data_IF_222047101423
#
_entry.id   IF_222047101423
#
_cell.length_a   1.000
_cell.length_b   1.000
_cell.length_c   1.000
_cell.angle_alpha   90.00
_cell.angle_beta   90.00
_cell.angle_gamma   90.00
#
_symmetry.space_group_name_H-M   'P 1'
#
loop_
_entity.id
_entity.type
_entity.pdbx_description
1 polymer ?
#
# COMPACT_ATOMS: atom_id res chain seq x y z
N UNK A 1 -46.16 39.19 -21.85
CA UNK A 1 -44.28 39.32 -21.74
C UNK A 1 -44.09 38.06 -20.37
N UNK A 2 -44.01 37.13 -20.78
CA UNK A 2 -43.72 36.19 -19.16
C UNK A 2 -42.57 35.82 -18.90
N UNK A 3 -41.66 36.49 -18.11
CA UNK A 3 -39.87 35.85 -18.12
C UNK A 3 -39.82 34.92 -17.62
N UNK A 4 -39.64 33.53 -18.00
CA UNK A 4 -39.58 32.12 -17.48
C UNK A 4 -38.29 32.37 -16.84
N UNK A 5 -38.23 32.02 -15.34
CA UNK A 5 -37.16 32.45 -14.68
C UNK A 5 -36.78 30.46 -14.67
N UNK A 6 -35.97 30.07 -15.54
CA UNK A 6 -34.78 28.53 -15.19
C UNK A 6 -34.32 28.93 -13.63
N UNK A 7 -34.49 28.19 -13.26
CA UNK A 7 -33.81 27.87 -11.81
C UNK A 7 -32.99 26.92 -12.26
N UNK A 8 -31.71 27.15 -12.35
CA UNK A 8 -30.82 25.81 -12.02
C UNK A 8 -30.16 25.59 -10.96
N UNK A 9 -31.06 24.24 -10.72
CA UNK A 9 -30.66 23.51 -9.37
C UNK A 9 -29.41 23.01 -9.94
N UNK A 10 -27.73 23.56 -9.16
CA UNK A 10 -27.07 22.69 -8.88
C UNK A 10 -27.13 21.63 -7.87
N UNK A 11 -27.15 20.51 -8.74
CA UNK A 11 -26.86 18.74 -7.79
C UNK A 11 -25.65 19.10 -7.06
N UNK A 12 -25.39 19.64 -5.70
CA UNK A 12 -24.23 19.38 -5.00
C UNK A 12 -24.27 17.93 -4.42
N UNK A 13 -23.14 17.28 -5.76
CA UNK A 13 -22.98 15.68 -5.48
C UNK A 13 -22.31 16.24 -4.08
N UNK A 14 -23.00 15.47 -2.98
CA UNK A 14 -22.41 15.28 -1.50
C UNK A 14 -20.88 14.46 -1.80
N UNK A 15 -20.07 14.66 -0.81
CA UNK A 15 -18.67 13.87 -1.06
C UNK A 15 -19.28 12.39 -0.22
N UNK A 16 -18.73 11.85 -0.87
CA UNK A 16 -19.18 10.04 -0.77
C UNK A 16 -18.75 10.17 0.72
N UNK A 17 -19.35 9.06 1.44
CA UNK A 17 -19.53 8.45 2.76
C UNK A 17 -17.85 7.08 2.56
N UNK A 18 -17.19 7.18 3.79
CA UNK A 18 -16.13 5.88 3.87
C UNK A 18 -16.65 5.08 3.07
N UNK A 19 -17.94 4.25 3.50
CA UNK A 19 -17.79 2.69 3.08
C UNK A 19 -18.22 3.00 1.56
N UNK A 20 -18.52 4.13 0.91
CA UNK A 20 -19.28 4.19 -0.69
C UNK A 20 -17.24 4.89 -1.30
N UNK A 21 -17.08 5.60 -0.90
CA UNK A 21 -15.04 5.41 -1.21
C UNK A 21 -14.77 4.03 -1.02
N UNK A 22 -14.76 2.89 -0.06
CA UNK A 22 -13.97 2.15 -0.17
C UNK A 22 -14.70 1.20 -0.99
N UNK A 23 -15.95 0.84 -1.46
CA UNK A 23 -16.95 0.48 -1.98
C UNK A 23 -15.78 0.76 -3.54
N UNK A 24 -15.90 1.85 -4.02
CA UNK A 24 -15.63 2.51 -5.22
C UNK A 24 -13.75 2.33 -5.68
N UNK A 25 -13.06 2.41 -4.51
CA UNK A 25 -11.72 2.51 -4.37
C UNK A 25 -12.01 0.68 -4.80
N UNK A 26 -12.23 -0.23 -4.19
CA UNK A 26 -12.11 -1.85 -4.26
C UNK A 26 -12.56 -1.70 -5.68
N UNK A 27 -13.43 -1.61 -6.21
CA UNK A 27 -14.21 -1.81 -7.50
C UNK A 27 -12.89 -1.28 -8.78
N UNK A 28 -12.51 -0.19 -8.37
CA UNK A 28 -11.02 0.22 -9.21
C UNK A 28 -9.91 -0.76 -9.30
N UNK A 29 -9.71 -0.89 -8.10
CA UNK A 29 -8.70 -1.72 -7.65
C UNK A 29 -8.61 -2.92 -8.06
N UNK A 30 -9.91 -3.76 -7.93
CA UNK A 30 -10.26 -4.89 -8.96
C UNK A 30 -9.80 -4.94 -10.40
N UNK A 31 -9.48 -3.94 -10.99
CA UNK A 31 -9.48 -3.86 -12.62
C UNK A 31 -7.74 -3.98 -12.74
N UNK A 32 -7.37 -3.10 -11.78
CA UNK A 32 -5.92 -3.17 -11.89
C UNK A 32 -5.36 -4.47 -12.35
N UNK A 33 -4.17 -4.81 -12.82
CA UNK A 33 -3.68 -6.15 -13.07
C UNK A 33 -2.51 -5.86 -12.41
N UNK A 34 -1.79 -4.66 -12.58
CA UNK A 34 -0.11 -4.57 -12.33
C UNK A 34 -0.18 -2.89 -12.43
N UNK A 35 0.37 -2.63 -12.19
CA UNK A 35 1.02 -1.37 -11.76
C UNK A 35 2.77 -1.03 -10.83
N UNK A 36 2.93 0.44 -11.58
CA UNK A 36 4.09 0.71 -11.05
C UNK A 36 4.15 2.35 -10.04
N UNK A 37 5.06 2.49 -9.55
CA UNK A 37 5.56 3.64 -8.74
C UNK A 37 6.79 4.07 -8.49
N UNK A 38 7.09 5.59 -7.93
CA UNK A 38 7.95 5.64 -7.29
C UNK A 38 7.61 6.17 -6.17
N UNK A 39 8.17 5.50 -5.18
CA UNK A 39 7.85 5.99 -3.24
C UNK A 39 8.91 6.66 -2.53
N UNK A 40 8.43 7.15 -1.95
CA UNK A 40 9.12 8.21 -0.60
C UNK A 40 8.47 7.54 0.34
N UNK A 41 8.95 6.55 1.33
CA UNK A 41 8.87 6.08 2.82
C UNK A 41 9.44 6.97 3.62
N UNK A 42 8.61 7.56 4.83
CA UNK A 42 9.30 8.24 6.01
C UNK A 42 8.22 6.80 7.30
N UNK A 43 9.63 6.68 7.61
CA UNK A 43 9.34 6.25 9.03
C UNK A 43 9.43 7.12 9.85
N UNK A 44 8.99 7.15 11.39
CA UNK A 44 8.74 7.53 12.02
C UNK A 44 8.43 6.80 13.48
N UNK A 45 9.65 6.52 14.31
CA UNK A 45 9.34 5.46 15.61
C UNK A 45 10.44 5.62 16.66
N UNK A 46 10.40 4.77 17.73
CA UNK A 46 11.18 4.89 18.82
C UNK A 46 10.97 6.04 20.07
N UNK A 47 11.45 5.89 21.03
CA UNK A 47 11.15 6.91 22.19
C UNK A 47 12.03 8.04 21.55
N UNK A 48 12.74 7.94 20.91
CA UNK A 48 13.58 9.44 20.17
C UNK A 48 12.70 10.09 19.23
N UNK A 49 11.76 9.15 18.69
CA UNK A 49 10.94 9.58 17.44
C UNK A 49 11.73 9.90 16.27
N UNK A 50 12.70 9.39 16.19
CA UNK A 50 14.04 9.57 15.17
C UNK A 50 13.07 9.18 13.82
N UNK A 51 13.34 10.02 12.93
CA UNK A 51 12.42 10.22 11.27
C UNK A 51 13.87 9.58 10.49
N UNK A 52 13.29 8.75 9.52
CA UNK A 52 13.83 8.28 8.45
C UNK A 52 13.08 8.41 7.24
N UNK A 53 14.10 8.76 6.21
CA UNK A 53 13.41 8.94 5.34
C UNK A 53 14.06 8.18 4.11
N UNK A 54 13.18 7.15 3.18
CA UNK A 54 13.36 6.43 2.01
C UNK A 54 13.19 6.54 0.73
N UNK A 55 13.80 6.32 -0.10
CA UNK A 55 13.14 6.32 -1.67
C UNK A 55 13.15 5.15 -2.33
N UNK A 56 12.51 4.81 -3.34
CA UNK A 56 12.48 3.68 -4.15
C UNK A 56 11.70 3.41 -5.28
N UNK A 57 11.52 2.46 -6.28
CA UNK A 57 10.19 1.68 -6.74
C UNK A 57 9.92 0.97 -6.20
N UNK A 58 8.37 0.73 -6.76
CA UNK A 58 7.84 -0.41 -6.25
C UNK A 58 6.77 -0.94 -8.07
N UNK A 59 7.12 -2.08 -7.85
CA UNK A 59 6.04 -2.87 -9.16
C UNK A 59 5.09 -3.48 -8.52
N UNK A 60 4.25 -3.79 -8.53
CA UNK A 60 2.94 -4.68 -8.28
C UNK A 60 2.73 -5.14 -9.14
N UNK A 61 2.34 -7.01 -9.49
CA UNK A 61 1.23 -7.74 -10.14
C UNK A 61 0.71 -8.75 -9.72
N UNK A 62 -0.65 -8.28 -9.27
CA UNK A 62 -1.62 -9.10 -9.13
C UNK A 62 -1.50 -10.69 -9.48
N UNK A 63 -2.24 -12.04 -8.72
CA UNK A 63 -1.77 -11.53 -7.08
C UNK A 63 -0.73 -12.00 -6.58
N UNK A 64 -0.58 -11.20 -5.67
CA UNK A 64 0.80 -11.76 -4.44
C UNK A 64 2.29 -11.43 -5.18
N UNK A 65 2.07 -11.03 -6.07
CA UNK A 65 3.82 -10.44 -6.49
C UNK A 65 3.87 -9.03 -6.42
N UNK A 66 5.16 -8.92 -5.70
CA UNK A 66 5.43 -7.18 -5.36
C UNK A 66 6.85 -7.30 -5.23
N UNK A 67 7.79 -6.58 -5.87
CA UNK A 67 8.94 -6.24 -5.53
C UNK A 67 9.28 -4.40 -5.35
N UNK A 68 9.58 -4.27 -4.06
CA UNK A 68 10.16 -2.93 -3.31
C UNK A 68 11.58 -2.55 -3.50
N UNK A 69 11.66 -2.12 -4.41
CA UNK A 69 12.97 -1.62 -4.65
C UNK A 69 13.74 -0.23 -3.64
N UNK A 70 14.33 0.06 -2.53
CA UNK A 70 14.99 0.99 -2.36
C UNK A 70 16.19 1.07 -2.38
N UNK A 71 16.22 2.29 -2.83
CA UNK A 71 17.29 3.12 -3.67
C UNK A 71 18.42 4.28 -2.46
N UNK A 72 17.61 4.72 -2.08
CA UNK A 72 18.32 6.35 -0.63
C UNK A 72 17.59 5.63 0.53
N UNK A 73 18.46 5.85 1.41
CA UNK A 73 20.18 6.29 1.55
C UNK A 73 20.74 4.72 1.46
N UNK A 74 19.99 4.05 2.05
CA UNK A 74 20.47 2.45 1.65
C UNK A 74 19.76 2.09 0.70
N UNK A 75 20.53 0.46 0.04
CA UNK A 75 19.30 -0.27 -0.57
C UNK A 75 18.89 -1.59 -0.28
N UNK A 76 18.33 -1.51 -0.28
CA UNK A 76 17.12 -2.75 0.32
C UNK A 76 16.32 -3.42 -0.78
N UNK A 77 15.90 -4.66 -0.67
CA UNK A 77 14.98 -5.21 -2.22
C UNK A 77 14.18 -6.35 -0.98
N UNK A 78 12.96 -6.26 -1.41
CA UNK A 78 11.85 -6.85 -0.93
C UNK A 78 10.80 -7.19 -2.31
N UNK A 79 10.61 -8.91 -1.92
CA UNK A 79 10.32 -9.51 -3.20
C UNK A 79 9.47 -10.19 -2.92
N UNK A 80 8.54 -10.99 -3.70
CA UNK A 80 7.31 -11.89 -3.82
C UNK A 80 7.05 -12.01 -4.90
N UNK A 81 7.26 -13.44 -5.28
CA UNK A 81 6.97 -14.21 -6.43
C UNK A 81 5.46 -14.58 -6.44
N UNK A 82 4.98 -14.42 -5.66
CA UNK A 82 3.31 -15.07 -5.54
C UNK A 82 3.50 -16.52 -4.66
N UNK A 83 4.60 -16.57 -4.23
CA UNK A 83 4.61 -18.43 -3.38
C UNK A 83 5.49 -17.76 -2.22
N UNK A 84 6.94 -17.17 -2.01
CA UNK A 84 8.15 -16.87 -1.32
C UNK A 84 8.26 -15.48 -1.48
N UNK A 85 8.32 -14.87 -0.13
CA UNK A 85 8.87 -13.53 -0.46
C UNK A 85 10.02 -13.48 0.28
N UNK A 86 10.88 -12.72 -0.23
CA UNK A 86 12.66 -12.45 0.06
C UNK A 86 12.90 -11.06 0.60
N UNK A 87 13.41 -10.71 1.37
CA UNK A 87 13.85 -9.39 1.90
C UNK A 87 15.52 -9.61 1.95
N UNK A 88 16.20 -8.54 1.43
CA UNK A 88 17.28 -8.90 0.99
C UNK A 88 18.02 -7.27 1.29
N UNK A 89 18.69 -7.54 2.24
CA UNK A 89 19.32 -5.99 3.12
C UNK A 89 21.56 -6.26 2.76
N UNK A 90 21.70 -5.65 1.30
CA UNK A 90 22.96 -6.01 0.72
C UNK A 90 24.01 -5.98 1.91
N UNK A 91 23.92 -4.34 2.97
CA UNK A 91 25.16 -4.39 3.49
C UNK A 91 25.02 -5.88 4.46
N UNK A 92 24.10 -6.24 5.26
CA UNK A 92 24.02 -7.19 6.00
C UNK A 92 24.45 -8.49 5.48
N UNK A 93 24.51 -8.64 4.08
CA UNK A 93 24.77 -9.93 3.50
C UNK A 93 23.65 -10.87 3.71
N UNK A 94 22.16 -10.89 4.00
CA UNK A 94 21.67 -11.62 4.29
C UNK A 94 20.05 -11.52 3.53
N UNK A 95 19.83 -12.61 3.54
CA UNK A 95 18.43 -12.79 3.31
C UNK A 95 17.72 -13.75 3.90
N UNK A 96 17.00 -12.93 3.84
CA UNK A 96 15.31 -13.70 4.51
C UNK A 96 13.97 -13.90 3.97
N UNK A 97 13.83 -14.93 4.11
CA UNK A 97 12.77 -15.95 3.10
C UNK A 97 11.81 -16.27 3.87
N UNK A 98 10.51 -15.89 3.48
CA UNK A 98 9.33 -16.52 3.90
C UNK A 98 8.17 -17.23 3.01
N UNK A 99 7.19 -18.11 3.19
CA UNK A 99 6.53 -18.16 2.49
C UNK A 99 5.11 -16.61 2.71
N UNK A 100 4.08 -16.65 1.02
CA UNK A 100 3.54 -15.89 1.33
C UNK A 100 2.14 -16.74 1.78
N UNK A 101 1.37 -15.69 2.29
CA UNK A 101 0.46 -16.02 3.47
C UNK A 101 -0.69 -16.07 2.09
N UNK A 102 -1.64 -17.47 2.78
CA UNK A 102 -2.99 -17.64 1.82
C UNK A 102 -3.80 -16.60 1.64
N UNK A 103 -4.59 -16.56 0.43
CA UNK A 103 -4.94 -15.33 0.28
C UNK A 103 -6.31 -14.40 1.20
N UNK A 104 -6.77 -15.47 2.00
CA UNK A 104 -7.49 -14.97 3.08
C UNK A 104 -6.80 -14.24 4.02
N UNK A 105 -5.50 -14.50 4.46
CA UNK A 105 -4.98 -13.58 5.45
C UNK A 105 -3.81 -13.05 4.90
N UNK A 106 -4.08 -11.55 4.64
CA UNK A 106 -3.68 -10.70 4.03
C UNK A 106 -3.34 -9.82 5.24
N UNK A 107 -2.22 -10.87 5.68
CA UNK A 107 -1.56 -9.57 7.09
C UNK A 107 -0.83 -8.43 7.05
N UNK A 108 -0.14 -7.89 6.00
CA UNK A 108 0.21 -7.13 5.73
C UNK A 108 -0.25 -6.18 4.93
N UNK A 109 0.16 -4.42 5.14
CA UNK A 109 -0.35 -3.48 4.30
C UNK A 109 0.03 -3.57 2.68
N UNK A 110 1.40 -4.32 2.44
CA UNK A 110 2.43 -4.64 1.39
C UNK A 110 1.29 -5.62 0.30
N UNK A 111 1.04 -6.69 1.43
CA UNK A 111 0.17 -7.85 0.77
C UNK A 111 -1.19 -7.04 0.24
N UNK A 112 -1.90 -6.47 0.99
CA UNK A 112 -2.72 -5.87 0.24
C UNK A 112 -2.95 -5.24 -0.97
N UNK A 113 -1.49 -4.29 -1.24
CA UNK A 113 -1.31 -3.76 -2.52
C UNK A 113 -0.84 -4.95 -3.67
N UNK A 114 -0.29 -5.74 -2.82
CA UNK A 114 -0.22 -6.56 -3.81
C UNK A 114 -1.92 -7.66 -4.25
N UNK A 115 -3.01 -7.40 -3.94
CA UNK A 115 -4.35 -7.80 -4.41
C UNK A 115 -4.19 -8.96 -3.25
N UNK A 116 -4.18 -8.77 -2.21
CA UNK A 116 -4.71 -9.90 -0.99
C UNK A 116 -5.74 -9.23 0.05
N UNK A 117 -6.28 -10.13 0.13
CA UNK A 117 -7.69 -9.04 1.04
C UNK A 117 -8.91 -8.35 0.28
N UNK A 118 -9.94 -7.55 0.46
CA UNK A 118 -10.65 -7.32 0.16
C UNK A 118 -10.72 -5.95 1.31
N UNK A 119 -11.16 -4.35 0.81
CA UNK A 119 -11.32 -3.52 1.92
C UNK A 119 -12.47 -3.11 2.17
N UNK A 120 -13.80 -3.97 1.64
CA UNK A 120 -14.99 -3.75 2.20
C UNK A 120 -15.57 -5.47 3.51
N UNK A 121 -14.84 -6.31 2.86
CA UNK A 121 -15.03 -7.58 3.64
C UNK A 121 -14.24 -7.22 5.02
N UNK A 122 -12.89 -7.06 4.94
CA UNK A 122 -12.02 -7.25 5.73
C UNK A 122 -11.90 -6.03 6.92
N UNK A 123 -12.50 -4.81 6.21
CA UNK A 123 -12.17 -3.69 7.14
C UNK A 123 -13.28 -2.82 7.29
N UNK A 124 -13.32 -2.16 8.14
CA UNK A 124 -14.37 -0.89 8.74
C UNK A 124 -13.66 0.11 8.52
N UNK A 125 -14.25 1.07 7.48
CA UNK A 125 -13.68 2.14 6.74
C UNK A 125 -14.33 3.04 7.33
N UNK A 126 -13.08 4.48 7.66
CA UNK A 126 -13.96 5.54 8.73
C UNK A 126 -13.20 6.85 6.95
N UNK A 127 -13.54 7.98 7.33
CA UNK A 127 -13.33 9.19 6.65
C UNK A 127 -11.80 9.64 7.98
N UNK A 128 -11.21 10.12 7.40
CA UNK A 128 -9.92 10.61 8.41
C UNK A 128 -9.57 12.28 7.68
N UNK A 129 -8.98 12.95 8.27
CA UNK A 129 -8.16 14.27 7.85
C UNK A 129 -6.71 13.77 7.32
N UNK A 130 -6.34 14.19 6.20
CA UNK A 130 -4.99 13.49 5.41
C UNK A 130 -3.93 13.92 5.98
N UNK A 131 -3.35 12.78 6.36
CA UNK A 131 -2.12 12.73 6.51
C UNK A 131 -1.01 14.11 6.21
N UNK A 132 -0.26 14.62 6.90
CA UNK A 132 0.65 15.65 6.56
C UNK A 132 1.63 15.34 5.83
N UNK A 133 2.01 16.25 4.53
CA UNK A 133 2.91 15.73 3.29
C UNK A 133 2.30 14.71 2.36
N UNK A 134 1.15 14.37 2.58
CA UNK A 134 0.11 13.39 1.53
C UNK A 134 -0.54 14.89 0.56
N UNK A 135 -0.28 14.30 -0.81
CA UNK A 135 -1.29 14.62 -2.37
C UNK A 135 -2.29 15.86 -1.76
N UNK A 136 -2.05 17.10 -2.07
CA UNK A 136 -3.41 17.75 -1.51
C UNK A 136 -4.27 17.73 -2.72
N UNK A 137 -5.41 17.82 -1.98
CA UNK A 137 -6.93 17.32 -2.70
C UNK A 137 -7.10 15.75 -2.92
N UNK A 138 -6.57 15.11 -2.20
CA UNK A 138 -6.69 13.72 -1.80
C UNK A 138 -7.61 13.43 -0.52
N UNK A 139 -8.65 12.41 -0.65
CA UNK A 139 -9.51 12.04 0.43
C UNK A 139 -8.08 10.82 1.37
N UNK A 140 -8.47 10.56 2.57
CA UNK A 140 -7.74 9.69 3.54
C UNK A 140 -8.80 9.08 4.36
N UNK A 141 -8.98 7.54 3.87
CA UNK A 141 -9.51 6.46 4.22
C UNK A 141 -8.81 5.72 5.70
N UNK A 142 -9.17 6.09 6.65
CA UNK A 142 -8.72 4.40 7.48
C UNK A 142 -9.38 3.54 7.89
N UNK A 143 -8.71 2.76 7.56
CA UNK A 143 -8.93 1.09 7.53
C UNK A 143 -8.45 0.66 8.59
N UNK A 144 -9.54 -0.27 9.73
CA UNK A 144 -9.60 -1.14 10.77
C UNK A 144 -9.79 -1.89 10.47
N UNK A 145 -8.65 -3.45 10.39
CA UNK A 145 -9.06 -4.60 10.25
C UNK A 145 -10.24 -5.51 11.36
N UNK A 146 -11.49 -6.16 10.73
CA UNK A 146 -12.20 -6.89 11.24
C UNK A 146 -11.58 -7.64 12.01
N UNK A 147 -10.59 -8.58 11.70
CA UNK A 147 -9.70 -9.27 12.61
C UNK A 147 -8.08 -8.74 13.41
N UNK A 148 -8.04 -9.17 14.10
CA UNK A 148 -6.72 -8.48 14.53
C UNK A 148 -5.64 -8.77 13.71
N UNK A 149 -4.51 -7.91 13.66
CA UNK A 149 -3.67 -8.04 12.92
C UNK A 149 -2.53 -7.74 13.58
N UNK A 150 -1.32 -8.94 13.31
CA UNK A 150 -0.22 -8.63 14.35
C UNK A 150 0.79 -7.55 14.16
N UNK A 151 0.97 -7.16 13.01
CA UNK A 151 2.05 -6.46 12.17
C UNK A 151 1.29 -4.94 12.59
N UNK A 152 -0.14 -4.39 12.07
CA UNK A 152 -0.53 -3.08 12.55
C UNK A 152 -2.07 -3.21 12.97
N UNK A 153 -1.95 -1.99 14.26
CA UNK A 153 -3.40 -2.30 14.10
C UNK A 153 -4.37 -1.31 13.39
N UNK A 154 -4.23 -0.79 12.28
CA UNK A 154 -4.70 0.34 11.68
C UNK A 154 -3.86 0.97 10.44
N UNK A 155 -4.30 1.21 9.24
CA UNK A 155 -4.18 1.55 7.80
C UNK A 155 -4.85 2.83 7.37
N UNK A 156 -4.43 3.82 7.29
CA UNK A 156 -4.54 4.70 5.71
C UNK A 156 -4.58 4.66 4.45
N UNK A 157 -5.23 4.90 3.47
CA UNK A 157 -5.44 5.22 2.25
C UNK A 157 -5.50 6.47 1.87
N UNK A 158 -4.57 7.11 1.25
CA UNK A 158 -4.61 7.86 0.48
C UNK A 158 -4.85 7.96 -1.16
N UNK A 159 -5.92 8.74 -1.17
CA UNK A 159 -6.49 8.38 -2.34
C UNK A 159 -7.13 9.48 -3.31
N UNK A 160 -6.85 9.65 -4.51
CA UNK A 160 -7.32 10.62 -5.48
C UNK A 160 -9.24 10.31 -5.77
N UNK A 161 -9.68 11.28 -5.22
CA UNK A 161 -11.44 11.21 -5.26
C UNK A 161 -11.57 11.17 -6.63
N UNK A 162 -11.20 11.50 -7.44
CA UNK A 162 -11.54 11.34 -9.42
C UNK A 162 -10.96 10.11 -9.41
N UNK A 163 -9.91 9.53 -9.77
CA UNK A 163 -9.30 8.74 -10.40
C UNK A 163 -9.53 7.54 -9.35
N UNK A 164 -9.60 7.31 -8.10
CA UNK A 164 -9.53 6.10 -7.16
C UNK A 164 -7.96 5.16 -7.33
N UNK A 165 -7.36 6.33 -7.76
CA UNK A 165 -5.93 6.05 -7.39
C UNK A 165 -5.05 5.82 -6.34
N UNK A 166 -4.80 5.15 -5.73
CA UNK A 166 -3.98 5.01 -4.48
C UNK A 166 -2.72 6.01 -4.60
N UNK A 167 -2.62 6.94 -3.58
CA UNK A 167 -1.25 7.99 -3.90
C UNK A 167 -0.87 8.21 -2.54
N UNK A 168 -1.05 7.14 -1.48
CA UNK A 168 -0.51 7.11 -0.38
C UNK A 168 -1.10 5.42 0.49
N UNK A 169 -0.12 5.44 1.57
CA UNK A 169 -0.24 4.58 2.64
C UNK A 169 0.30 5.00 3.73
N UNK A 170 -0.48 5.06 4.90
CA UNK A 170 0.08 5.27 6.21
C UNK A 170 -0.28 4.05 7.39
N UNK A 171 0.67 3.59 8.14
CA UNK A 171 0.42 2.47 8.68
C UNK A 171 1.13 2.54 10.63
N UNK A 172 0.46 2.39 11.41
CA UNK A 172 0.82 2.26 12.59
C UNK A 172 0.99 0.92 13.25
N UNK A 173 2.46 0.45 13.98
CA UNK A 173 2.15 -0.77 14.54
C UNK A 173 2.30 -0.50 15.98
N UNK A 174 2.23 -1.99 16.14
CA UNK A 174 1.84 -2.04 18.13
C UNK A 174 2.74 -1.31 18.81
N UNK A 175 3.92 -0.92 18.65
CA UNK A 175 4.70 0.08 19.35
C UNK A 175 4.41 1.81 19.29
N UNK A 176 3.54 1.91 18.43
CA UNK A 176 3.48 3.27 17.67
C UNK A 176 3.95 3.66 17.10
N UNK A 177 5.22 2.80 16.16
CA UNK A 177 5.78 3.35 15.00
C UNK A 177 4.57 3.64 13.89
N UNK A 178 5.18 4.76 13.16
CA UNK A 178 4.55 5.41 12.11
C UNK A 178 5.03 5.33 10.75
N UNK A 179 5.09 4.37 9.56
CA UNK A 179 4.88 3.91 8.40
C UNK A 179 4.07 5.09 7.17
N UNK A 180 4.87 6.47 7.28
CA UNK A 180 3.99 6.56 5.31
C UNK A 180 4.74 6.68 4.31
N UNK A 181 4.15 5.99 3.11
CA UNK A 181 4.28 6.01 1.92
C UNK A 181 3.42 6.93 1.15
N UNK A 182 4.22 7.92 0.66
CA UNK A 182 4.05 8.33 -0.74
C UNK A 182 4.38 7.97 -2.50
N UNK A 183 3.63 7.71 -3.09
CA UNK A 183 3.96 7.11 -4.29
C UNK A 183 3.52 8.60 -5.72
N UNK A 184 4.55 8.56 -6.41
CA UNK A 184 4.35 8.88 -7.24
C UNK A 184 4.63 8.64 -8.87
N UNK A 185 4.61 8.82 -10.20
CA UNK A 185 4.50 8.07 -11.17
C UNK A 185 3.71 7.13 -11.19
N UNK A 186 2.68 7.30 -11.16
CA UNK A 186 1.90 5.73 -10.94
C UNK A 186 1.34 5.45 -12.17
N UNK A 187 1.76 4.08 -12.62
CA UNK A 187 1.59 3.87 -14.31
C UNK A 187 0.42 2.10 -13.88
N UNK A 188 -0.86 2.07 -14.34
CA UNK A 188 -1.11 0.96 -14.20
C UNK A 188 -1.40 0.15 -15.61
N UNK A 189 -1.68 -1.27 -15.34
CA UNK A 189 -1.96 -2.07 -16.65
C UNK A 189 -0.74 -1.90 -17.35
N UNK A 190 0.24 -2.10 -16.94
CA UNK A 190 1.31 -1.70 -18.04
C UNK A 190 1.81 -3.25 -18.45
N UNK A 191 1.30 -4.07 -18.14
CA UNK A 191 2.20 -5.46 -18.36
C UNK A 191 3.11 -6.41 -17.87
N UNK A 192 3.66 -5.89 -16.96
CA UNK A 192 4.54 -6.43 -15.83
C UNK A 192 4.66 -8.29 -16.31
N UNK A 193 5.93 -8.66 -16.80
CA UNK A 193 6.39 -10.28 -16.61
C UNK A 193 6.56 -10.40 -15.48
N UNK A 194 5.93 -11.90 -15.37
CA UNK A 194 6.50 -12.84 -13.74
C UNK A 194 7.99 -12.44 -13.46
N UNK A 195 8.94 -12.89 -14.45
CA UNK A 195 10.14 -12.77 -14.72
C UNK A 195 10.74 -11.78 -13.85
N UNK A 196 9.62 -10.31 -13.74
CA UNK A 196 10.26 -9.02 -13.08
C UNK A 196 10.09 -8.81 -11.58
N UNK A 197 9.67 -10.50 -11.17
CA UNK A 197 9.34 -10.35 -9.51
C UNK A 197 10.08 -12.03 -9.53
N UNK A 198 10.83 -12.30 -10.38
CA UNK A 198 11.96 -13.43 -10.06
C UNK A 198 13.14 -12.89 -8.95
N UNK A 199 13.68 -13.52 -7.53
CA UNK A 199 14.65 -13.41 -7.16
C UNK A 199 15.65 -14.31 -6.98
N UNK A 200 17.36 -13.78 -7.78
CA UNK A 200 17.80 -14.83 -7.08
C UNK A 200 18.85 -14.04 -6.51
N UNK A 201 19.01 -15.19 -5.03
CA UNK A 201 19.74 -15.10 -4.28
C UNK A 201 21.55 -14.60 -4.20
N UNK A 202 22.09 -13.24 -4.14
CA UNK A 202 23.49 -14.06 -4.74
C UNK A 202 24.56 -14.59 -3.83
N UNK A 203 25.55 -15.00 -4.34
CA UNK A 203 26.75 -16.01 -3.79
C UNK A 203 26.95 -15.30 -2.62
N UNK A 204 27.46 -16.25 -1.66
CA UNK A 204 28.10 -15.64 -0.25
C UNK A 204 27.09 -14.57 0.45
N UNK A 205 26.03 -14.83 0.65
CA UNK A 205 24.74 -13.86 1.25
C UNK A 205 24.25 -15.63 2.47
N UNK A 206 24.10 -15.05 3.59
CA UNK A 206 23.55 -15.79 4.65
C UNK A 206 21.88 -15.78 3.98
N UNK A 207 21.52 -17.16 4.25
CA UNK A 207 19.75 -17.33 4.16
C UNK A 207 19.15 -17.80 5.30
N UNK A 208 18.48 -16.86 5.35
CA UNK A 208 17.32 -17.30 7.45
C UNK A 208 16.10 -17.64 6.80
N UNK A 209 15.81 -18.37 6.98
CA UNK A 209 13.97 -19.12 6.52
C UNK A 209 13.47 -18.68 8.14
N UNK A 210 12.30 -17.25 7.68
CA UNK A 210 11.48 -17.11 8.80
C UNK A 210 10.73 -18.14 8.69
N UNK A 211 10.16 -19.17 9.70
CA UNK A 211 9.07 -19.88 10.07
C UNK A 211 8.08 -18.62 10.15
N UNK A 212 6.74 -19.34 9.63
CA UNK A 212 5.37 -18.74 9.78
C UNK A 212 5.14 -18.45 11.57
N UNK A 213 5.05 -17.07 11.70
CA UNK A 213 4.83 -17.05 13.16
C UNK A 213 3.66 -17.81 13.28
N UNK A 214 3.66 -18.50 14.04
CA UNK A 214 2.51 -19.41 14.38
C UNK A 214 1.49 -18.45 15.80
#
# INVERSE_FOLDING_TARGET
MIWFLAALLALMSADPTAPELAQALQKKYDTVKDFSADFTHTYEGGVLRKQITERGRLTIKKPGKMRWQYTAPEEKLFVSDGAMMYSYIPQDKQVIRSTVPPDDEATTPALFLAGKGNLTRDFTASLVELPAGMAAGSKALKLVPKTRQQDYDWLVLVVDPATFEIRGLVTVDAQGGKSSFSFTNLKQNVGLADKDFAFKIPRGVDVVSASPRS
#
